data_IF_637508897123
#
_entry.id   IF_637508897123
#
_cell.length_a   1.000
_cell.length_b   1.000
_cell.length_c   1.000
_cell.angle_alpha   90.00
_cell.angle_beta   90.00
_cell.angle_gamma   90.00
#
_symmetry.space_group_name_H-M   'P 1'
#
loop_
_entity.id
_entity.type
_entity.pdbx_description
1 polymer ?
#
# COMPACT_ATOMS: atom_id res chain seq x y z
N UNK A 1 25.32 3.23 0.60
CA UNK A 1 23.68 3.42 0.33
C UNK A 1 23.35 2.70 -0.35
N UNK A 2 21.90 2.37 0.54
CA UNK A 2 21.04 1.51 0.51
C UNK A 2 20.63 1.55 -1.36
N UNK A 3 20.77 0.61 -1.95
CA UNK A 3 20.52 0.18 -3.50
C UNK A 3 18.83 -0.52 -3.03
N UNK A 4 17.60 0.21 -2.99
CA UNK A 4 16.63 -0.36 -2.64
C UNK A 4 16.19 -1.22 -4.05
N UNK A 5 15.19 -2.11 -4.22
CA UNK A 5 14.35 -1.93 -5.79
C UNK A 5 13.68 -1.22 -6.23
N UNK A 6 13.04 -1.54 -7.76
CA UNK A 6 12.15 -0.32 -8.22
C UNK A 6 11.09 -0.88 -7.21
N UNK A 7 10.19 0.07 -6.45
CA UNK A 7 8.60 -0.40 -6.08
C UNK A 7 7.14 0.52 -7.04
N UNK A 8 6.82 -0.39 -7.40
CA UNK A 8 6.00 0.09 -7.62
C UNK A 8 4.51 0.55 -6.85
N UNK A 9 3.83 1.26 -6.70
CA UNK A 9 2.94 1.12 -4.93
C UNK A 9 1.36 1.54 -6.25
N UNK A 10 0.80 0.68 -5.57
CA UNK A 10 -0.77 0.50 -6.24
C UNK A 10 -1.55 1.06 -5.53
N UNK A 11 -2.61 2.00 -5.90
CA UNK A 11 -3.48 2.62 -4.80
C UNK A 11 -4.80 1.71 -5.16
N UNK A 12 -5.02 1.05 -3.87
CA UNK A 12 -6.44 -0.08 -4.18
C UNK A 12 -7.84 0.95 -3.60
N UNK A 13 -7.51 2.33 -2.83
CA UNK A 13 -8.52 3.07 -1.79
C UNK A 13 -9.86 2.80 -2.79
N UNK A 14 -10.49 3.37 -4.05
CA UNK A 14 -11.24 3.23 -5.19
C UNK A 14 -12.12 2.05 -4.97
N UNK A 15 -11.18 0.96 -4.98
CA UNK A 15 -11.29 -0.64 -4.95
C UNK A 15 -11.75 -1.00 -3.94
N UNK A 16 -10.63 -1.62 -3.77
CA UNK A 16 -10.49 -2.59 -2.34
C UNK A 16 -11.44 -1.82 -0.84
N UNK A 17 -11.37 -0.70 -0.60
CA UNK A 17 -11.25 0.29 0.00
C UNK A 17 -12.57 0.66 -0.03
N UNK A 18 -13.21 1.21 -1.10
CA UNK A 18 -14.89 1.61 -1.13
C UNK A 18 -15.67 0.28 -0.83
N UNK A 19 -15.11 -0.78 -2.03
CA UNK A 19 -15.80 -2.26 -1.63
C UNK A 19 -16.59 -3.04 -0.49
N UNK A 20 -16.08 -2.45 0.76
CA UNK A 20 -16.46 -2.49 1.99
C UNK A 20 -17.36 -1.49 2.72
N UNK A 21 -17.32 -0.43 2.51
CA UNK A 21 -18.06 0.98 2.80
C UNK A 21 -19.48 0.74 2.23
N UNK A 22 -20.27 1.78 2.75
CA UNK A 22 -21.47 2.18 2.68
C UNK A 22 -22.27 2.27 0.99
N UNK A 23 -22.76 1.37 0.47
CA UNK A 23 -23.13 1.55 -0.48
C UNK A 23 -23.86 2.79 -1.04
N UNK A 24 -24.21 3.56 -0.35
CA UNK A 24 -24.99 4.67 -0.52
C UNK A 24 -24.13 5.88 -0.97
N UNK A 25 -23.12 5.70 -0.68
CA UNK A 25 -21.81 6.92 -0.93
C UNK A 25 -21.92 7.41 -2.57
N UNK A 26 -22.08 8.35 -2.54
CA UNK A 26 -22.75 9.00 -3.63
C UNK A 26 -21.41 8.80 -4.76
N UNK A 27 -22.08 8.88 -6.14
CA UNK A 27 -21.06 9.04 -7.19
C UNK A 27 -19.97 10.53 -6.71
N UNK A 28 -20.61 11.24 -6.75
CA UNK A 28 -20.14 12.86 -6.82
C UNK A 28 -18.87 12.90 -5.59
N UNK A 29 -19.18 12.25 -4.26
CA UNK A 29 -18.21 11.90 -3.65
C UNK A 29 -16.86 11.14 -4.15
N UNK A 30 -17.09 9.88 -4.51
CA UNK A 30 -16.22 8.89 -5.58
C UNK A 30 -15.44 9.29 -6.66
N UNK A 31 -16.46 10.15 -7.18
CA UNK A 31 -15.52 10.90 -8.34
C UNK A 31 -14.44 12.35 -7.73
N UNK A 32 -14.89 13.01 -6.71
CA UNK A 32 -14.20 14.18 -6.56
C UNK A 32 -13.26 12.97 -5.82
N UNK A 33 -13.34 12.68 -4.95
CA UNK A 33 -12.38 11.99 -3.94
C UNK A 33 -11.32 10.69 -5.28
N UNK A 34 -11.69 10.72 -6.44
CA UNK A 34 -10.32 9.38 -7.44
C UNK A 34 -9.69 10.89 -7.87
N UNK A 35 -10.51 12.05 -8.36
CA UNK A 35 -9.83 13.26 -8.92
C UNK A 35 -8.86 13.78 -7.91
N UNK A 36 -9.03 13.74 -6.42
CA UNK A 36 -8.00 14.49 -6.07
C UNK A 36 -6.64 13.31 -6.19
N UNK A 37 -7.47 12.18 -6.04
CA UNK A 37 -6.12 11.22 -5.98
C UNK A 37 -5.47 10.95 -6.63
N UNK A 38 -6.17 11.42 -8.46
CA UNK A 38 -5.10 11.70 -9.34
C UNK A 38 -4.17 12.63 -9.55
N UNK A 39 -4.42 13.67 -8.47
CA UNK A 39 -3.45 14.95 -8.80
C UNK A 39 -2.24 14.75 -7.41
N UNK A 40 -2.33 13.69 -6.65
CA UNK A 40 -1.27 13.21 -5.72
C UNK A 40 0.30 12.78 -6.25
N UNK A 41 -0.12 12.61 -7.55
CA UNK A 41 0.94 12.02 -8.21
C UNK A 41 1.54 10.40 -8.12
N UNK A 42 0.44 9.82 -7.14
CA UNK A 42 0.78 8.26 -7.42
C UNK A 42 0.58 7.88 -8.84
N UNK A 43 1.04 6.82 -9.36
CA UNK A 43 1.45 6.08 -10.62
C UNK A 43 0.21 5.46 -11.17
N UNK A 44 -0.33 4.58 -10.26
CA UNK A 44 -1.35 3.42 -10.48
C UNK A 44 -2.69 3.51 -9.31
N UNK A 45 -3.73 3.68 -9.93
CA UNK A 45 -5.28 3.79 -9.00
C UNK A 45 -5.89 2.76 -9.47
N UNK A 46 -6.52 1.84 -8.97
CA UNK A 46 -7.67 1.34 -8.84
C UNK A 46 -9.07 1.74 -8.85
N UNK A 47 -9.64 2.20 -10.15
CA UNK A 47 -10.39 2.92 -10.06
C UNK A 47 -11.76 2.70 -9.32
N UNK A 48 -12.06 0.80 -9.22
CA UNK A 48 -12.90 0.17 -9.03
C UNK A 48 -13.20 -1.21 -9.70
N UNK A 49 -14.36 -1.51 -9.37
CA UNK A 49 -14.60 -3.06 -9.97
C UNK A 49 -15.62 -3.36 -11.11
N UNK A 50 -15.86 -4.00 -12.26
CA UNK A 50 -16.97 -4.45 -13.29
C UNK A 50 -17.37 -6.16 -12.24
N UNK A 51 -17.88 -5.76 -11.53
CA UNK A 51 -18.34 -7.41 -10.61
C UNK A 51 -19.90 -7.14 -10.55
N UNK A 52 -20.41 -8.27 -9.67
CA UNK A 52 -21.66 -8.61 -9.75
C UNK A 52 -22.36 -7.79 -8.62
N UNK A 53 -23.35 -6.90 -8.89
CA UNK A 53 -23.79 -5.70 -7.81
C UNK A 53 -24.51 -6.54 -6.67
N UNK A 54 -24.90 -7.70 -7.27
CA UNK A 54 -25.27 -8.59 -6.05
C UNK A 54 -24.77 -8.75 -4.70
N UNK A 55 -22.95 -8.60 -5.27
CA UNK A 55 -22.34 -9.16 -4.23
C UNK A 55 -21.52 -7.76 -3.96
N UNK A 56 -21.03 -7.28 -4.93
CA UNK A 56 -20.57 -5.87 -4.28
C UNK A 56 -21.05 -4.75 -4.86
N UNK A 57 -22.02 -4.23 -4.15
CA UNK A 57 -23.01 -3.05 -4.32
C UNK A 57 -22.72 -1.96 -4.59
N UNK A 58 -21.54 -1.84 -3.94
CA UNK A 58 -20.46 -0.43 -3.71
C UNK A 58 -19.84 -0.13 -5.06
N UNK A 59 -19.47 -1.08 -6.11
CA UNK A 59 -18.72 -1.36 -7.58
C UNK A 59 -20.30 -1.15 -8.42
N UNK A 60 -21.82 -1.44 -8.05
CA UNK A 60 -22.53 -1.43 -8.87
C UNK A 60 -22.29 0.19 -10.43
N UNK A 61 -22.38 1.57 -9.82
CA UNK A 61 -22.11 2.05 -10.64
C UNK A 61 -20.83 2.51 -11.10
N UNK A 62 -19.80 1.88 -11.70
CA UNK A 62 -18.36 1.98 -11.77
C UNK A 62 -18.78 2.99 -13.36
N UNK A 63 -19.31 2.24 -13.82
CA UNK A 63 -19.47 2.99 -14.83
C UNK A 63 -19.83 4.42 -15.52
N UNK A 64 -21.01 5.34 -14.19
CA UNK A 64 -20.72 6.62 -13.41
C UNK A 64 -19.32 7.32 -13.29
N UNK A 65 -18.47 6.39 -12.55
CA UNK A 65 -17.53 7.46 -11.91
C UNK A 65 -16.56 7.41 -13.17
N UNK A 66 -16.44 6.17 -14.02
CA UNK A 66 -15.22 6.31 -15.09
C UNK A 66 -15.51 6.93 -16.14
N UNK A 67 -16.63 7.49 -16.50
CA UNK A 67 -17.24 8.66 -17.34
C UNK A 67 -16.95 9.73 -17.03
N UNK A 68 -17.11 10.14 -15.34
CA UNK A 68 -17.03 11.98 -15.20
C UNK A 68 -15.65 12.33 -14.74
N UNK A 69 -14.76 11.03 -14.07
CA UNK A 69 -13.66 11.86 -13.25
C UNK A 69 -12.32 11.77 -14.68
N UNK A 70 -11.58 12.76 -13.96
CA UNK A 70 -10.76 13.75 -14.98
C UNK A 70 -9.21 12.94 -14.90
N UNK A 71 -8.82 11.98 -16.14
CA UNK A 71 -7.65 11.37 -15.39
C UNK A 71 -6.35 12.27 -16.07
N UNK A 72 -5.42 12.34 -15.37
CA UNK A 72 -4.52 12.92 -15.28
C UNK A 72 -2.96 11.83 -15.93
N UNK A 73 -2.22 13.10 -17.03
CA UNK A 73 -1.18 12.01 -17.66
C UNK A 73 -0.08 11.80 -16.87
N UNK A 74 0.92 10.67 -16.61
CA UNK A 74 1.54 9.83 -15.98
C UNK A 74 0.72 8.69 -15.37
N UNK A 75 -0.85 9.08 -14.54
CA UNK A 75 -0.94 7.81 -13.77
C UNK A 75 -1.66 6.50 -14.75
N UNK A 76 -1.75 5.81 -14.06
CA UNK A 76 -2.26 4.28 -15.29
C UNK A 76 -3.60 4.12 -14.24
N UNK A 77 -4.54 4.69 -15.01
CA UNK A 77 -6.25 3.98 -14.03
C UNK A 77 -6.30 2.25 -14.58
N UNK A 78 -6.59 1.41 -13.63
CA UNK A 78 -7.22 0.24 -14.00
C UNK A 78 -8.69 0.09 -13.03
N UNK A 79 -9.05 -1.21 -13.55
CA UNK A 79 -10.25 -1.36 -12.76
C UNK A 79 -10.24 -3.19 -12.96
N UNK A 80 -10.91 -3.65 -11.46
CA UNK A 80 -10.71 -5.00 -11.55
C UNK A 80 -11.64 -5.66 -12.08
N UNK A 81 -11.65 -6.62 -13.00
CA UNK A 81 -12.62 -7.32 -13.56
C UNK A 81 -12.35 -9.28 -13.20
N UNK A 82 -13.28 -9.72 -13.01
CA UNK A 82 -12.88 -11.01 -12.20
C UNK A 82 -13.71 -12.27 -13.94
N UNK A 83 -14.17 -11.64 -14.58
CA UNK A 83 -14.81 -12.52 -15.81
C UNK A 83 -14.84 -11.85 -17.13
N UNK A 84 -15.17 -13.28 -18.09
CA UNK A 84 -15.22 -11.86 -19.64
C UNK A 84 -15.85 -10.74 -19.38
N UNK A 85 -17.18 -11.04 -19.19
CA UNK A 85 -18.42 -9.89 -19.27
C UNK A 85 -17.37 -8.83 -18.80
N UNK A 86 -16.98 -8.74 -17.16
CA UNK A 86 -16.26 -7.63 -16.69
C UNK A 86 -15.18 -6.96 -17.25
N UNK A 87 -14.41 -7.81 -18.12
CA UNK A 87 -13.67 -7.72 -19.01
C UNK A 87 -13.84 -6.41 -20.98
N UNK A 88 -15.17 -7.37 -20.92
CA UNK A 88 -15.91 -6.53 -22.00
C UNK A 88 -16.50 -5.30 -21.57
N UNK A 89 -17.13 -5.22 -20.48
CA UNK A 89 -17.55 -3.64 -20.31
C UNK A 89 -16.20 -2.58 -19.91
N UNK A 90 -15.58 -3.24 -19.22
CA UNK A 90 -14.07 -2.43 -18.86
C UNK A 90 -13.31 -1.87 -20.12
N UNK A 91 -13.77 -2.88 -21.23
CA UNK A 91 -12.66 -1.92 -22.20
C UNK A 91 -13.79 -1.07 -22.75
N UNK A 92 -14.75 -0.78 -22.73
CA UNK A 92 -16.05 0.27 -23.24
C UNK A 92 -15.19 1.60 -22.98
N UNK A 93 -14.76 1.82 -22.07
CA UNK A 93 -14.52 2.58 -21.48
C UNK A 93 -12.52 2.59 -21.09
N UNK A 94 -12.13 2.22 -22.04
CA UNK A 94 -10.43 2.20 -22.12
C UNK A 94 -10.39 3.15 -23.69
N UNK A 95 -9.63 4.03 -23.61
CA UNK A 95 -8.86 5.18 -22.75
C UNK A 95 -10.71 5.41 -21.74
N UNK A 96 -10.07 6.00 -20.44
CA UNK A 96 -8.89 6.15 -19.74
C UNK A 96 -8.66 4.86 -19.08
N UNK A 97 -9.10 4.03 -19.68
CA UNK A 97 -9.24 2.86 -18.60
C UNK A 97 -7.94 2.06 -19.07
N UNK A 98 -6.85 1.27 -18.46
CA UNK A 98 -5.81 0.46 -18.75
C UNK A 98 -6.41 -0.68 -18.60
N UNK A 99 -6.58 -1.49 -19.43
CA UNK A 99 -7.21 -2.41 -19.23
C UNK A 99 -5.04 -4.00 -18.84
N UNK A 100 -5.71 -3.71 -17.75
CA UNK A 100 -4.15 -4.32 -17.65
C UNK A 100 -4.71 -6.16 -17.67
N UNK A 101 -3.85 -6.62 -18.64
CA UNK A 101 -3.72 -8.07 -18.43
C UNK A 101 -2.30 -8.36 -17.44
N UNK A 102 -2.18 -9.16 -16.43
CA UNK A 102 -0.92 -9.35 -15.84
C UNK A 102 0.00 -9.60 -16.69
N UNK A 103 0.88 -9.33 -16.59
CA UNK A 103 1.82 -8.97 -17.01
C UNK A 103 2.32 -10.68 -17.19
N UNK A 104 2.06 -11.94 -16.49
CA UNK A 104 2.55 -12.79 -16.27
C UNK A 104 1.70 -13.86 -16.28
N UNK A 105 1.14 -14.70 -17.23
CA UNK A 105 0.28 -15.61 -16.35
C UNK A 105 0.57 -16.30 -15.24
N UNK A 106 -0.52 -16.26 -14.22
CA UNK A 106 0.03 -16.78 -13.52
C UNK A 106 -1.06 -17.78 -12.83
N UNK A 107 -0.01 -19.01 -12.44
CA UNK A 107 -0.57 -20.53 -11.45
C UNK A 107 -0.97 -19.64 -10.07
N UNK A 108 -1.96 -19.56 -9.49
CA UNK A 108 -2.17 -19.10 -8.08
C UNK A 108 -3.32 -20.07 -7.25
N UNK A 109 -2.88 -19.74 -6.12
CA UNK A 109 -4.19 -20.72 -5.26
C UNK A 109 -4.41 -19.60 -3.95
N UNK A 110 -5.11 -20.01 -3.25
CA UNK A 110 -5.81 -19.73 -1.87
C UNK A 110 -5.05 -20.88 -0.96
N UNK A 111 -4.37 -20.60 -0.01
CA UNK A 111 -3.85 -21.49 0.91
C UNK A 111 -4.84 -22.23 1.96
N UNK A 112 -5.95 -21.33 2.37
CA UNK A 112 -7.00 -21.65 2.80
C UNK A 112 -8.16 -22.24 2.09
N UNK A 113 -8.81 -23.08 2.31
CA UNK A 113 -9.86 -24.34 1.39
C UNK A 113 -11.19 -23.40 1.90
N UNK A 114 -10.87 -22.91 3.21
CA UNK A 114 -12.32 -22.43 3.78
C UNK A 114 -12.27 -20.78 3.39
N UNK A 115 -11.26 -20.27 3.03
CA UNK A 115 -11.74 -19.10 2.81
C UNK A 115 -11.96 -18.79 1.28
N UNK A 116 -11.62 -19.46 0.53
CA UNK A 116 -11.41 -19.45 -0.86
C UNK A 116 -13.04 -20.01 -1.11
N UNK A 117 -13.55 -21.03 -0.81
CA UNK A 117 -15.31 -21.19 -0.50
C UNK A 117 -15.68 -20.27 -0.37
N UNK A 118 -15.53 -20.14 0.98
CA UNK A 118 -16.40 -18.18 1.09
C UNK A 118 -16.20 -17.21 0.35
N UNK A 119 -15.38 -17.07 -0.33
CA UNK A 119 -14.79 -16.12 -1.03
C UNK A 119 -15.20 -16.06 -2.89
N UNK A 120 -15.17 -17.13 -3.24
CA UNK A 120 -15.50 -17.21 -4.44
C UNK A 120 -16.26 -18.70 -4.60
N UNK A 121 -16.93 -19.45 -3.96
CA UNK A 121 -17.26 -20.54 -4.00
C UNK A 121 -16.83 -21.63 -5.09
N UNK A 122 -15.22 -21.56 -4.19
CA UNK A 122 -14.52 -22.97 -4.83
C UNK A 122 -13.65 -23.41 -3.97
N UNK A 123 -13.08 -24.75 -4.14
CA UNK A 123 -12.17 -25.45 -3.57
C UNK A 123 -10.59 -25.07 -3.84
N UNK A 124 -10.11 -24.81 -2.89
CA UNK A 124 -8.35 -25.18 -3.28
C UNK A 124 -8.14 -26.01 -4.40
N UNK A 125 -8.74 -27.13 -4.03
CA UNK A 125 -8.55 -28.48 -5.24
C UNK A 125 -8.92 -27.81 -6.61
N UNK A 126 -10.48 -27.32 -6.93
CA UNK A 126 -10.92 -26.63 -8.31
C UNK A 126 -9.94 -25.68 -9.10
N UNK A 127 -9.46 -24.75 -7.50
CA UNK A 127 -8.22 -23.28 -8.37
C UNK A 127 -6.90 -24.08 -9.03
N UNK A 128 -6.41 -25.63 -8.77
CA UNK A 128 -5.53 -26.01 -8.81
C UNK A 128 -6.13 -26.95 -10.22
N UNK A 129 -6.77 -27.42 -10.49
CA UNK A 129 -7.51 -28.18 -11.39
C UNK A 129 -7.80 -27.39 -13.05
N UNK A 130 -7.42 -26.10 -12.55
CA UNK A 130 -7.59 -24.85 -13.67
C UNK A 130 -6.16 -24.65 -13.89
N UNK A 131 -4.97 -25.07 -13.06
CA UNK A 131 -3.83 -25.06 -13.78
C UNK A 131 -2.97 -25.28 -15.40
N UNK A 132 -3.66 -26.45 -15.13
CA UNK A 132 -3.04 -27.09 -16.99
C UNK A 132 -3.74 -26.16 -17.68
N UNK A 133 -4.59 -25.39 -17.84
CA UNK A 133 -5.41 -24.90 -18.08
C UNK A 133 -4.86 -23.58 -19.10
N UNK A 134 -4.01 -23.19 -17.70
CA UNK A 134 -3.56 -21.63 -17.75
C UNK A 134 -1.77 -22.02 -18.24
N UNK A 135 -1.56 -23.42 -18.18
CA UNK A 135 -0.38 -23.13 -18.93
C UNK A 135 -0.32 -23.66 -20.61
N UNK A 136 -1.69 -24.55 -20.38
CA UNK A 136 -1.41 -24.73 -22.27
C UNK A 136 -1.93 -23.38 -22.74
N UNK A 137 -2.37 -22.51 -22.83
CA UNK A 137 -3.21 -21.12 -23.08
C UNK A 137 -1.73 -20.46 -22.94
N UNK A 138 -1.33 -20.54 -21.88
CA UNK A 138 -0.02 -19.50 -22.25
C UNK A 138 0.97 -20.17 -23.34
N UNK A 139 1.28 -21.56 -23.64
CA UNK A 139 2.09 -22.30 -24.76
C UNK A 139 1.15 -22.00 -26.09
N UNK A 140 -0.03 -21.66 -25.86
CA UNK A 140 -0.63 -21.24 -27.59
C UNK A 140 -0.57 -19.50 -27.37
N UNK A 141 -0.50 -18.79 -26.85
CA UNK A 141 -0.23 -17.76 -26.85
C UNK A 141 1.56 -17.26 -26.94
N UNK A 142 2.36 -18.14 -26.98
CA UNK A 142 3.97 -17.92 -27.28
C UNK A 142 4.25 -17.03 -25.60
N UNK A 143 4.00 -17.26 -24.62
CA UNK A 143 4.01 -16.33 -23.41
C UNK A 143 5.55 -17.50 -23.12
N UNK A 144 6.39 -16.01 -22.65
CA UNK A 144 7.70 -16.69 -22.14
C UNK A 144 7.91 -16.42 -20.91
N UNK A 145 7.23 -15.62 -20.07
CA UNK A 145 7.46 -15.32 -18.60
C UNK A 145 6.09 -15.64 -18.06
N UNK A 146 6.51 -16.24 -17.27
CA UNK A 146 5.34 -16.78 -16.10
C UNK A 146 5.01 -16.09 -14.45
N UNK A 147 4.06 -16.59 -14.08
CA UNK A 147 4.28 -16.28 -12.50
C UNK A 147 3.64 -17.04 -11.92
N UNK A 148 3.87 -17.08 -10.61
CA UNK A 148 3.34 -18.15 -9.50
C UNK A 148 3.19 -17.32 -8.37
N UNK A 149 1.91 -17.92 -7.51
CA UNK A 149 1.67 -17.01 -5.97
C UNK A 149 0.44 -17.99 -5.59
N UNK A 150 0.56 -17.41 -4.63
CA UNK A 150 -0.15 -17.75 -3.44
C UNK A 150 -1.24 -16.32 -2.95
N UNK A 151 -2.44 -16.94 -1.90
CA UNK A 151 -3.25 -16.20 -1.17
C UNK A 151 -3.48 -16.58 0.04
N UNK A 152 -3.84 -15.90 1.30
CA UNK A 152 -3.31 -16.31 2.83
C UNK A 152 -2.77 -16.65 2.91
N UNK A 153 -1.35 -16.62 1.90
CA UNK A 153 0.15 -17.16 1.86
C UNK A 153 0.28 -17.13 3.50
N UNK A 154 0.28 -16.82 5.01
CA UNK A 154 1.20 -16.97 6.21
C UNK A 154 -0.09 -17.44 7.28
N UNK A 155 -1.03 -17.76 6.66
CA UNK A 155 -2.08 -17.91 8.09
C UNK A 155 -3.62 -17.76 7.62
N UNK A 156 -4.45 -18.02 8.26
CA UNK A 156 -6.15 -18.09 8.32
C UNK A 156 -6.84 -17.83 9.79
N UNK A 157 -7.36 -16.91 9.68
CA UNK A 157 -8.53 -17.16 10.82
C UNK A 157 -9.74 -18.40 11.19
N UNK A 158 -9.17 -19.08 10.35
CA UNK A 158 -10.38 -20.32 9.76
C UNK A 158 -9.60 -21.52 9.91
N UNK A 159 -8.30 -21.72 9.95
CA UNK A 159 -7.69 -22.87 9.48
C UNK A 159 -6.31 -22.78 10.91
N UNK A 160 -5.84 -21.61 11.16
CA UNK A 160 -4.48 -21.45 11.56
C UNK A 160 -3.40 -20.34 11.13
N UNK A 161 -2.51 -20.96 12.03
CA UNK A 161 -0.74 -20.54 10.97
C UNK A 161 -0.75 -21.34 9.80
N UNK A 162 0.05 -21.01 8.53
CA UNK A 162 0.71 -21.67 7.53
C UNK A 162 2.38 -21.23 7.85
N UNK A 163 3.12 -21.94 7.92
CA UNK A 163 4.32 -22.43 8.12
C UNK A 163 4.93 -21.38 6.60
N UNK A 164 6.11 -21.16 6.29
CA UNK A 164 6.68 -20.37 5.44
C UNK A 164 6.95 -21.99 4.41
N UNK A 165 7.32 -22.89 4.70
CA UNK A 165 7.25 -24.60 4.58
C UNK A 165 6.22 -24.83 3.62
N UNK A 166 5.47 -24.40 3.91
CA UNK A 166 4.02 -24.93 3.17
C UNK A 166 4.09 -23.83 1.93
N UNK A 167 4.16 -22.78 2.29
CA UNK A 167 4.20 -22.24 0.91
C UNK A 167 5.16 -21.73 0.27
N UNK A 168 6.66 -22.74 0.44
CA UNK A 168 7.39 -22.43 -0.48
C UNK A 168 7.07 -24.37 -1.41
N UNK A 169 6.67 -25.29 -0.73
CA UNK A 169 6.19 -26.42 -1.19
C UNK A 169 4.94 -25.93 -2.35
N UNK A 170 4.18 -25.10 -2.22
CA UNK A 170 3.14 -24.51 -3.34
C UNK A 170 3.49 -23.77 -4.41
N UNK A 171 4.87 -22.60 -3.87
CA UNK A 171 4.96 -22.43 -4.89
C UNK A 171 5.87 -23.17 -5.65
N UNK A 172 6.54 -24.35 -5.39
CA UNK A 172 7.82 -25.04 -6.15
C UNK A 172 6.76 -26.30 -7.09
N UNK A 173 5.41 -26.14 -6.30
CA UNK A 173 4.54 -26.74 -7.68
C UNK A 173 4.16 -26.14 -8.44
N UNK A 174 4.04 -24.88 -8.38
CA UNK A 174 3.19 -23.87 -10.02
C UNK A 174 4.68 -23.33 -10.52
N UNK A 175 5.74 -23.68 -9.65
CA UNK A 175 6.71 -23.25 -10.77
C UNK A 175 7.64 -24.19 -11.54
N UNK A 176 7.38 -25.84 -10.80
CA UNK A 176 7.63 -26.99 -11.50
C UNK A 176 6.76 -26.85 -12.94
N UNK A 177 5.45 -26.23 -12.97
CA UNK A 177 4.69 -26.98 -14.12
C UNK A 177 5.15 -25.64 -15.28
N UNK A 178 5.50 -24.81 -15.10
CA UNK A 178 6.20 -24.03 -15.92
C UNK A 178 7.25 -24.28 -16.53
N UNK A 179 8.14 -24.79 -15.74
CA UNK A 179 9.57 -25.32 -15.97
C UNK A 179 9.46 -26.77 -17.14
N UNK A 180 8.57 -27.60 -16.76
CA UNK A 180 8.39 -28.79 -17.63
C UNK A 180 7.85 -28.08 -19.24
N UNK A 181 7.24 -26.94 -19.23
CA UNK A 181 7.15 -26.36 -20.69
C UNK A 181 8.14 -25.39 -21.16
N UNK A 182 8.90 -25.18 -20.43
CA UNK A 182 9.71 -24.36 -20.69
C UNK A 182 9.57 -22.97 -20.94
N UNK A 183 8.64 -22.36 -19.82
CA UNK A 183 8.02 -21.24 -19.82
C UNK A 183 8.83 -20.59 -18.38
N UNK A 184 10.16 -19.39 -18.26
CA UNK A 184 10.28 -18.95 -17.34
C UNK A 184 9.54 -18.40 -15.81
N UNK A 185 9.77 -18.75 -14.71
CA UNK A 185 9.04 -17.92 -13.87
C UNK A 185 9.79 -16.63 -13.69
N UNK A 186 8.73 -15.51 -13.51
CA UNK A 186 9.77 -14.00 -13.81
C UNK A 186 9.22 -13.22 -12.22
N UNK A 187 7.63 -13.89 -12.04
CA UNK A 187 7.43 -12.98 -10.91
C UNK A 187 6.48 -14.10 -10.12
N UNK A 188 6.43 -13.96 -8.70
CA UNK A 188 6.26 -13.95 -7.31
C UNK A 188 5.19 -13.41 -6.38
N UNK A 189 3.93 -13.73 -6.55
CA UNK A 189 2.96 -13.43 -5.54
C UNK A 189 2.24 -13.61 -4.03
N UNK A 190 2.00 -12.61 -3.17
CA UNK A 190 1.56 -13.38 -2.13
C UNK A 190 0.85 -12.28 -1.59
N UNK A 191 -0.31 -13.32 -1.50
CA UNK A 191 -2.02 -12.37 -0.84
C UNK A 191 -1.93 -12.21 0.58
N UNK A 192 -2.37 -11.59 1.61
CA UNK A 192 -2.29 -11.77 2.90
C UNK A 192 -4.00 -11.05 3.29
N UNK A 193 -5.39 -11.51 3.30
CA UNK A 193 -6.80 -11.05 3.29
C UNK A 193 -7.13 -11.45 4.91
N UNK A 194 -6.56 -12.02 5.71
CA UNK A 194 -6.66 -12.12 6.94
C UNK A 194 -5.31 -11.26 8.05
N UNK A 195 -4.97 -10.90 7.61
CA UNK A 195 -3.97 -9.75 8.24
C UNK A 195 -3.00 -10.59 9.12
N UNK A 196 -2.23 -12.10 8.36
CA UNK A 196 -1.53 -12.98 9.03
C UNK A 196 -0.40 -12.59 8.74
N UNK A 197 0.53 -11.76 7.74
CA UNK A 197 1.39 -11.27 7.26
C UNK A 197 2.40 -10.73 9.11
N UNK A 198 3.82 -11.61 9.06
CA UNK A 198 4.65 -10.95 10.12
C UNK A 198 5.87 -10.61 9.49
N UNK A 199 6.88 -9.42 10.01
CA UNK A 199 7.79 -8.70 9.28
C UNK A 199 8.83 -10.52 8.70
N UNK A 200 8.86 -11.30 10.04
CA UNK A 200 10.00 -12.42 9.87
C UNK A 200 9.26 -13.46 8.88
N UNK A 201 8.29 -13.41 8.43
CA UNK A 201 7.55 -14.56 7.32
C UNK A 201 7.29 -14.02 6.23
N UNK A 202 7.65 -12.94 6.45
CA UNK A 202 7.54 -12.04 4.61
C UNK A 202 9.04 -11.86 4.36
N UNK A 203 10.10 -11.72 5.46
CA UNK A 203 11.09 -11.80 4.82
C UNK A 203 11.68 -12.81 4.89
N UNK A 204 11.25 -14.20 5.59
CA UNK A 204 11.86 -15.56 4.86
C UNK A 204 11.28 -15.83 3.73
N UNK A 205 10.25 -15.59 3.53
CA UNK A 205 9.60 -16.55 2.41
C UNK A 205 9.99 -15.60 0.85
N UNK A 206 10.69 -14.13 1.12
CA UNK A 206 10.86 -13.07 -0.38
C UNK A 206 12.42 -13.93 -0.42
N UNK A 207 13.23 -14.07 0.85
CA UNK A 207 14.63 -14.56 0.90
C UNK A 207 14.36 -16.10 0.11
N UNK A 208 13.75 -16.65 0.14
CA UNK A 208 13.84 -17.96 0.21
C UNK A 208 13.19 -18.59 -1.16
N UNK A 209 12.23 -17.56 -1.98
CA UNK A 209 12.19 -17.30 -3.56
C UNK A 209 13.18 -16.53 -4.37
N UNK A 210 14.02 -15.66 -3.55
CA UNK A 210 15.23 -14.85 -4.20
C UNK A 210 16.28 -16.45 -4.40
N UNK A 211 16.52 -17.05 -2.81
CA UNK A 211 17.94 -17.59 -3.06
C UNK A 211 17.49 -19.10 -4.23
N UNK A 212 16.27 -19.07 -3.83
CA UNK A 212 15.94 -21.05 -4.81
C UNK A 212 15.33 -20.40 -6.14
N UNK A 213 14.85 -19.28 -6.43
CA UNK A 213 14.50 -18.69 -7.96
C UNK A 213 15.31 -17.26 -8.39
N UNK A 214 16.79 -17.71 -8.13
CA UNK A 214 16.84 -15.58 -8.57
C UNK A 214 16.54 -14.87 -9.66
N UNK A 215 16.17 -15.83 -11.00
CA UNK A 215 15.82 -14.99 -11.66
C UNK A 215 14.14 -14.61 -11.41
N UNK A 216 13.49 -15.10 -10.57
CA UNK A 216 12.36 -14.35 -10.15
C UNK A 216 12.42 -12.63 -9.85
N UNK A 217 12.79 -11.61 -10.23
CA UNK A 217 12.39 -10.52 -10.19
C UNK A 217 11.85 -9.51 -9.78
N UNK A 218 10.50 -9.60 -10.10
CA UNK A 218 9.02 -9.28 -9.81
C UNK A 218 8.43 -9.86 -8.83
N UNK A 219 8.61 -9.23 -7.12
CA UNK A 219 7.81 -9.72 -6.19
C UNK A 219 6.41 -8.54 -5.85
N UNK A 220 5.25 -9.12 -5.78
CA UNK A 220 3.83 -8.62 -5.34
C UNK A 220 3.44 -8.84 -4.51
N UNK A 221 3.36 -7.93 -3.58
CA UNK A 221 2.31 -8.19 -2.21
C UNK A 221 1.66 -7.15 -2.04
N UNK A 222 0.52 -7.97 -1.33
CA UNK A 222 -1.16 -7.75 -0.95
C UNK A 222 -1.28 -7.90 0.17
N UNK A 223 -0.67 -6.47 1.33
CA UNK A 223 -0.82 -7.13 2.58
C UNK A 223 -1.77 -6.43 3.50
N UNK A 224 -2.46 -6.84 4.23
CA UNK A 224 -3.70 -6.23 4.75
C UNK A 224 -3.26 -5.98 6.47
N UNK A 225 -3.85 -4.60 6.98
CA UNK A 225 -2.94 -4.41 7.91
C UNK A 225 -3.69 -4.62 9.35
N UNK A 226 -4.43 -5.76 9.57
CA UNK A 226 -5.76 -5.84 11.01
C UNK A 226 -5.14 -5.75 11.83
N UNK A 227 -3.61 -6.05 11.93
CA UNK A 227 -2.57 -6.45 13.18
C UNK A 227 -1.67 -5.81 13.39
N UNK A 228 -1.38 -4.66 12.22
CA UNK A 228 -0.76 -3.37 12.40
C UNK A 228 0.80 -4.23 12.14
N UNK A 229 0.70 -5.09 10.83
CA UNK A 229 1.90 -5.67 10.32
C UNK A 229 2.63 -5.30 9.02
N UNK A 230 1.28 -4.77 8.18
CA UNK A 230 1.35 -4.90 7.28
C UNK A 230 2.96 -3.88 6.31
N UNK A 231 2.97 -2.58 6.71
CA UNK A 231 4.15 -1.98 6.69
C UNK A 231 5.28 -2.40 7.16
N UNK A 232 5.81 -2.90 8.28
CA UNK A 232 6.49 -3.43 8.73
C UNK A 232 7.20 -4.71 8.10
N UNK A 233 6.23 -5.73 7.50
CA UNK A 233 6.76 -6.54 6.53
C UNK A 233 6.37 -6.24 5.08
N UNK A 234 6.19 -5.00 4.67
CA UNK A 234 6.38 -4.67 3.24
C UNK A 234 7.73 -4.14 3.81
N UNK A 235 8.13 -3.21 4.84
CA UNK A 235 10.07 -2.73 4.91
C UNK A 235 11.14 -4.00 5.00
N UNK A 236 10.83 -5.18 5.38
CA UNK A 236 11.24 -6.63 5.51
C UNK A 236 11.48 -7.10 4.19
N UNK A 237 10.75 -6.88 3.14
CA UNK A 237 10.54 -7.21 1.92
C UNK A 237 11.62 -6.32 0.97
N UNK A 238 11.81 -5.20 1.63
CA UNK A 238 12.54 -4.26 0.73
C UNK A 238 13.67 -4.53 1.13
N UNK A 239 14.12 -4.80 2.31
CA UNK A 239 14.98 -5.43 2.83
C UNK A 239 16.06 -6.35 2.44
N UNK A 240 15.22 -7.26 1.78
CA UNK A 240 16.15 -8.36 1.08
C UNK A 240 16.40 -8.24 -0.19
N UNK A 241 15.59 -7.33 -0.77
CA UNK A 241 15.69 -7.38 -2.58
C UNK A 241 16.57 -6.38 -2.66
N UNK A 242 17.46 -6.53 -4.25
CA UNK A 242 18.38 -5.52 -4.62
C UNK A 242 17.47 -4.68 -5.17
N UNK A 243 18.30 -3.80 -6.15
CA UNK A 243 17.85 -2.69 -7.39
C UNK A 243 17.35 -3.44 -8.68
N UNK A 244 18.14 -4.75 -8.98
CA UNK A 244 17.54 -5.11 -9.69
C UNK A 244 16.28 -5.88 -9.60
N UNK A 245 15.36 -6.05 -8.70
CA UNK A 245 14.21 -6.34 -8.35
C UNK A 245 13.12 -5.24 -8.71
N UNK A 246 11.70 -5.77 -8.82
CA UNK A 246 10.80 -4.83 -8.60
C UNK A 246 9.90 -5.17 -7.84
N UNK A 247 9.45 -4.29 -6.38
CA UNK A 247 8.26 -4.91 -5.54
C UNK A 247 7.51 -3.97 -5.62
N UNK A 248 6.43 -5.14 -5.94
CA UNK A 248 5.07 -4.50 -6.56
C UNK A 248 3.89 -4.84 -5.24
N UNK A 249 3.63 -3.24 -4.51
CA UNK A 249 2.78 -3.41 -2.95
C UNK A 249 1.23 -2.54 -3.41
N UNK A 250 0.42 -2.94 -2.93
CA UNK A 250 -0.63 -2.70 -3.22
C UNK A 250 -1.30 -1.91 -1.46
N UNK A 251 -1.84 -0.97 -1.32
CA UNK A 251 -2.25 -0.56 -0.25
C UNK A 251 -3.57 0.69 -0.81
N UNK A 252 -3.89 1.08 0.89
CA UNK A 252 -5.48 1.92 0.62
C UNK A 252 -4.94 3.43 1.02
N UNK A 253 -5.07 4.55 0.96
CA UNK A 253 -5.16 5.69 1.63
C UNK A 253 -6.13 5.87 2.91
N UNK A 254 -5.58 6.17 4.12
CA UNK A 254 -5.80 6.10 5.54
C UNK A 254 -6.61 4.69 5.59
N UNK A 255 -5.59 3.71 5.11
CA UNK A 255 -5.97 2.11 5.25
C UNK A 255 -7.22 1.48 5.43
N UNK A 256 -8.27 2.08 5.04
CA UNK A 256 -9.65 1.45 4.97
C UNK A 256 -9.89 0.22 3.76
N UNK A 257 -10.76 -0.74 3.85
CA UNK A 257 -10.85 -1.80 3.20
C UNK A 257 -10.95 -2.90 4.06
N UNK A 258 -10.45 -4.13 2.97
CA UNK A 258 -10.69 -4.98 4.19
C UNK A 258 -11.56 -6.40 3.21
N UNK A 259 -11.54 -7.70 3.71
CA UNK A 259 -12.22 -8.28 3.09
C UNK A 259 -13.74 -9.04 3.72
N UNK A 260 -14.77 -9.22 3.06
CA UNK A 260 -15.98 -9.58 4.28
C UNK A 260 -16.15 -11.06 4.00
N UNK A 261 -15.42 -11.84 3.72
CA UNK A 261 -15.42 -12.98 3.64
C UNK A 261 -14.22 -13.24 4.54
N UNK A 262 -13.29 -13.00 5.00
CA UNK A 262 -12.06 -13.23 6.02
C UNK A 262 -12.53 -13.31 7.19
N UNK A 263 -13.53 -13.04 7.89
CA UNK A 263 -13.98 -13.27 8.88
C UNK A 263 -13.67 -11.55 10.00
N UNK A 264 -12.89 -10.48 9.68
CA UNK A 264 -13.07 -9.47 10.33
C UNK A 264 -13.27 -8.32 9.55
N UNK A 265 -13.72 -8.52 8.06
CA UNK A 265 -14.13 -7.60 7.26
C UNK A 265 -13.52 -6.25 7.55
N UNK A 266 -14.10 -4.58 7.51
CA UNK A 266 -13.40 -4.03 7.85
C UNK A 266 -11.92 -3.61 8.84
N UNK A 267 -12.02 -4.56 9.70
CA UNK A 267 -11.43 -4.81 11.07
C UNK A 267 -9.60 -4.94 9.85
N UNK A 268 -9.64 -5.41 9.38
CA UNK A 268 -8.57 -6.24 7.94
C UNK A 268 -8.20 -5.04 7.58
N UNK A 269 -8.26 -3.83 7.05
CA UNK A 269 -7.84 -2.84 6.42
C UNK A 269 -7.05 -3.22 5.72
N UNK A 270 -6.22 -2.38 4.89
CA UNK A 270 -4.83 -2.17 4.32
C UNK A 270 -3.33 -1.58 5.01
N UNK A 271 -2.31 -1.47 4.37
CA UNK A 271 -1.50 -0.70 4.59
C UNK A 271 -1.54 1.05 4.01
N UNK A 272 -2.16 2.03 5.28
CA UNK A 272 -2.02 3.02 5.09
C UNK A 272 -1.20 3.50 3.98
N UNK A 273 -1.54 4.39 2.54
CA UNK A 273 -0.90 4.80 1.86
C UNK A 273 0.04 5.64 1.92
N UNK A 274 -0.60 6.71 2.84
CA UNK A 274 0.60 7.95 3.16
C UNK A 274 1.23 7.12 4.55
N UNK A 275 1.45 6.43 5.11
CA UNK A 275 1.83 5.66 5.94
C UNK A 275 3.10 4.92 5.48
N UNK A 276 3.12 4.23 4.46
CA UNK A 276 3.88 3.89 3.81
C UNK A 276 4.36 4.49 2.87
N UNK A 277 3.99 5.27 2.17
CA UNK A 277 4.46 6.21 1.23
C UNK A 277 5.61 7.28 1.55
N UNK A 278 5.41 7.67 3.17
CA UNK A 278 5.88 8.90 3.60
C UNK A 278 7.33 7.98 4.40
N UNK A 279 7.13 6.74 4.75
CA UNK A 279 8.05 6.22 5.62
C UNK A 279 9.03 5.67 4.22
N UNK A 280 8.56 5.27 2.86
CA UNK A 280 9.44 4.86 1.59
C UNK A 280 10.28 6.48 1.57
N UNK A 281 10.05 7.29 1.40
CA UNK A 281 10.21 8.89 1.55
C UNK A 281 11.49 9.15 1.94
N UNK A 282 10.84 8.51 3.45
CA UNK A 282 12.23 9.13 4.21
C UNK A 282 13.21 7.98 4.57
N UNK A 283 13.63 6.81 3.83
CA UNK A 283 14.26 5.93 3.26
C UNK A 283 15.09 6.47 2.40
N UNK A 284 14.74 7.20 1.45
CA UNK A 284 15.33 7.88 0.51
C UNK A 284 14.65 7.42 -1.00
N UNK A 285 13.65 6.24 -0.81
CA UNK A 285 12.89 5.67 -2.18
C UNK A 285 12.12 6.70 -2.81
N UNK A 286 12.12 6.76 -3.98
CA UNK A 286 11.55 7.59 -4.50
C UNK A 286 10.07 7.65 -5.05
N UNK A 287 8.99 8.32 -4.72
CA UNK A 287 7.66 7.88 -4.74
C UNK A 287 7.31 8.31 -5.60
N UNK A 288 7.26 9.97 -5.97
CA UNK A 288 6.91 10.86 -6.67
C UNK A 288 5.56 11.54 -6.23
N UNK A 289 4.45 11.31 -5.04
CA UNK A 289 3.93 11.47 -4.39
C UNK A 289 4.11 12.71 -3.69
N UNK A 290 3.01 13.30 -4.00
CA UNK A 290 2.54 14.81 -2.77
C UNK A 290 2.21 14.10 -1.86
N UNK A 291 2.96 14.17 -0.43
CA UNK A 291 2.08 13.98 0.91
C UNK A 291 0.91 14.47 1.39
N UNK A 292 1.24 15.99 0.96
CA UNK A 292 0.03 16.80 1.80
C UNK A 292 -0.93 16.95 1.07
N UNK A 293 -1.33 16.81 -0.13
CA UNK A 293 -2.10 16.14 -1.00
C UNK A 293 -3.13 14.90 -1.21
N UNK A 294 -2.10 13.87 -0.52
CA UNK A 294 -2.30 12.66 -0.16
C UNK A 294 -3.14 12.86 0.98
N UNK A 295 -2.41 13.70 2.31
CA UNK A 295 -2.93 13.65 3.40
C UNK A 295 -4.83 14.32 3.03
N UNK A 296 -5.16 15.27 2.18
CA UNK A 296 -6.46 15.55 1.96
C UNK A 296 -7.40 15.20 1.51
N UNK A 297 -6.76 13.61 0.77
CA UNK A 297 -7.45 12.64 0.30
C UNK A 297 -8.12 11.75 1.48
N UNK A 298 -7.20 11.57 2.19
CA UNK A 298 -7.69 10.80 3.38
C UNK A 298 -8.71 11.38 4.33
N UNK A 299 -8.64 12.75 4.34
CA UNK A 299 -9.61 13.72 5.48
C UNK A 299 -11.16 13.73 4.22
N UNK A 300 -10.71 13.89 3.18
CA UNK A 300 -12.12 13.52 1.94
C UNK A 300 -12.90 12.61 2.45
N UNK A 301 -12.13 11.24 2.69
CA UNK A 301 -12.38 9.89 2.86
C UNK A 301 -13.06 9.83 4.00
N UNK A 302 -12.52 10.21 5.22
CA UNK A 302 -13.04 10.38 6.34
C UNK A 302 -14.37 11.22 6.27
N UNK A 303 -14.63 12.20 5.54
CA UNK A 303 -15.80 13.34 5.53
C UNK A 303 -16.91 12.53 4.90
N UNK A 304 -16.73 11.61 3.76
CA UNK A 304 -17.29 10.79 3.05
C UNK A 304 -18.08 9.62 3.35
N UNK A 305 -17.04 8.93 4.70
CA UNK A 305 -17.33 7.75 5.10
C UNK A 305 -18.12 7.73 6.66
N UNK A 306 -18.28 9.26 7.17
CA UNK A 306 -18.41 9.79 8.29
C UNK A 306 -17.67 9.17 9.41
N UNK A 307 -16.29 8.77 9.16
CA UNK A 307 -15.75 8.02 10.21
C UNK A 307 -14.27 8.27 10.01
N UNK A 308 -12.97 8.13 11.33
CA UNK A 308 -11.90 8.59 11.16
C UNK A 308 -11.54 7.07 10.38
N UNK A 309 -10.39 7.26 9.53
CA UNK A 309 -9.23 5.95 9.09
C UNK A 309 -7.95 5.89 9.86
N UNK A 310 -7.70 5.00 9.27
CA UNK A 310 -6.30 4.27 10.75
C UNK A 310 -5.00 4.92 10.76
N UNK A 311 -4.83 5.86 9.09
CA UNK A 311 -3.65 6.22 9.10
C UNK A 311 -2.83 7.30 9.82
N UNK A 312 -1.76 7.05 10.46
CA UNK A 312 -1.07 7.67 11.34
C UNK A 312 -0.62 8.95 10.84
N UNK A 313 0.49 9.24 9.45
CA UNK A 313 0.56 10.75 8.56
C UNK A 313 -0.50 11.13 8.31
N UNK A 314 -1.69 11.07 8.32
CA UNK A 314 -2.88 11.82 7.86
C UNK A 314 -2.83 12.31 9.12
N UNK A 315 -2.83 12.25 10.52
CA UNK A 315 -3.13 12.37 11.83
C UNK A 315 -2.26 13.89 12.32
N UNK A 316 -0.93 13.25 12.17
CA UNK A 316 0.25 13.79 12.90
C UNK A 316 1.15 14.67 11.86
N UNK A 317 0.85 14.80 10.27
CA UNK A 317 1.63 15.00 9.37
C UNK A 317 2.70 14.55 9.02
N UNK A 318 3.60 15.31 7.75
CA UNK A 318 4.84 14.66 8.00
C UNK A 318 5.74 15.28 8.47
N UNK A 319 6.69 14.37 8.71
CA UNK A 319 8.53 14.78 8.88
C UNK A 319 8.79 16.06 8.10
N UNK A 320 8.57 17.23 9.41
CA UNK A 320 9.47 18.56 8.70
C UNK A 320 10.90 18.20 8.29
N UNK A 321 11.65 18.57 6.77
CA UNK A 321 12.42 18.40 6.26
C UNK A 321 12.88 19.49 5.74
N UNK A 322 12.08 20.91 5.62
CA UNK A 322 13.35 22.25 5.36
C UNK A 322 12.48 23.28 6.58
N UNK A 323 13.34 24.52 6.71
CA UNK A 323 13.23 25.05 7.60
C UNK A 323 11.64 25.87 7.70
N UNK A 324 11.42 26.13 6.49
CA UNK A 324 9.30 26.44 6.39
C UNK A 324 8.56 25.61 7.07
N UNK A 325 9.12 23.92 6.89
CA UNK A 325 8.12 23.12 7.48
C UNK A 325 8.25 22.74 8.93
N UNK A 326 8.70 23.35 9.78
CA UNK A 326 9.77 23.33 11.00
C UNK A 326 8.37 24.14 11.78
N UNK A 327 7.93 23.70 12.80
CA UNK A 327 6.58 24.40 13.97
C UNK A 327 7.62 24.93 14.20
N UNK A 328 6.28 26.46 14.89
CA UNK A 328 6.95 27.51 15.59
C UNK A 328 7.30 26.95 17.14
N UNK A 329 8.07 26.96 17.22
CA UNK A 329 8.94 26.89 18.81
C UNK A 329 8.04 27.01 19.73
N UNK A 330 6.98 28.63 19.60
CA UNK A 330 6.29 28.95 20.73
C UNK A 330 4.62 28.93 19.96
N UNK A 331 4.29 27.29 19.50
CA UNK A 331 3.17 26.87 19.42
C UNK A 331 2.53 26.93 20.90
N UNK A 332 1.66 26.52 21.03
CA UNK A 332 0.51 26.07 22.35
C UNK A 332 0.65 24.70 22.44
N UNK A 333 0.26 24.58 23.57
CA UNK A 333 -0.18 22.93 23.32
C UNK A 333 -1.31 21.98 22.76
N UNK A 334 -0.79 21.27 21.91
CA UNK A 334 -1.36 20.29 20.99
C UNK A 334 -2.32 18.94 21.81
N UNK A 335 -3.35 19.07 22.08
CA UNK A 335 -4.14 17.36 22.73
C UNK A 335 -5.16 17.16 22.28
N UNK A 336 -5.67 17.53 20.84
CA UNK A 336 -6.44 16.95 19.69
C UNK A 336 -6.18 17.15 18.45
N UNK A 337 -6.38 16.27 17.86
CA UNK A 337 -6.11 15.79 16.74
C UNK A 337 -6.38 16.50 15.96
N UNK A 338 -7.83 17.68 15.89
CA UNK A 338 -8.43 18.55 15.53
C UNK A 338 -6.79 19.57 15.53
N UNK A 339 -6.37 19.96 16.22
CA UNK A 339 -5.42 21.14 17.20
C UNK A 339 -3.70 20.75 15.99
N UNK A 340 -3.98 19.39 16.10
CA UNK A 340 -2.81 18.71 15.51
C UNK A 340 -2.93 18.86 14.00
N UNK A 341 -3.91 19.40 13.35
CA UNK A 341 -3.99 19.69 11.57
C UNK A 341 -3.36 20.64 11.67
N UNK A 342 -3.12 21.69 12.40
CA UNK A 342 -2.04 23.35 12.41
C UNK A 342 -0.74 22.88 11.57
N UNK A 343 -0.17 21.70 11.31
CA UNK A 343 0.89 21.22 10.16
C UNK A 343 0.65 21.72 8.91
N UNK A 344 -0.91 21.73 8.36
CA UNK A 344 -1.24 22.07 7.02
C UNK A 344 -2.27 22.89 7.19
N UNK A 345 -3.08 23.03 8.28
CA UNK A 345 -3.96 24.47 8.52
C UNK A 345 -3.57 25.65 8.54
N UNK A 346 -2.35 25.40 9.29
CA UNK A 346 -1.85 26.77 10.12
C UNK A 346 -2.09 26.78 11.39
N UNK A 347 -1.63 27.78 12.33
CA UNK A 347 -1.60 28.20 13.91
C UNK A 347 -3.55 28.18 14.57
N UNK A 348 -4.29 28.92 13.29
CA UNK A 348 -5.91 28.51 13.51
C UNK A 348 -6.43 27.23 14.07
N UNK A 349 -5.95 26.42 13.46
CA UNK A 349 -5.73 24.99 13.99
C UNK A 349 -5.96 25.44 15.99
N UNK A 350 -5.19 25.80 16.54
CA UNK A 350 -4.63 25.71 17.88
C UNK A 350 -5.23 27.32 18.42
N UNK A 351 -6.14 28.19 17.78
CA UNK A 351 -6.31 29.28 18.70
C UNK A 351 -7.27 29.10 19.98
N UNK A 352 -7.06 30.21 20.41
CA UNK A 352 -6.65 30.06 21.99
C UNK A 352 -6.45 29.22 22.75
N UNK A 353 -5.56 28.58 22.67
CA UNK A 353 -4.67 27.24 22.77
C UNK A 353 -3.89 27.45 24.30
N UNK A 354 -3.63 26.82 25.04
CA UNK A 354 -2.59 27.19 26.42
C UNK A 354 -0.91 26.91 26.16
N UNK A 355 -0.54 28.33 26.25
CA UNK A 355 0.13 28.89 26.08
C UNK A 355 1.82 28.05 27.54
N UNK A 356 2.61 26.62 27.52
CA UNK A 356 3.04 26.42 28.95
C UNK A 356 4.45 27.49 29.10
N UNK A 357 5.14 27.90 28.68
CA UNK A 357 6.10 29.03 28.89
C UNK A 357 6.02 30.06 29.33
N UNK A 358 6.43 30.64 30.41
CA UNK A 358 5.89 32.19 30.41
C UNK A 358 6.88 33.80 29.48
N UNK A 359 7.59 33.24 28.55
CA UNK A 359 8.49 34.19 27.93
C UNK A 359 8.44 33.15 26.48
N UNK A 360 8.75 33.50 25.50
CA UNK A 360 9.05 33.10 24.15
C UNK A 360 10.50 32.56 24.17
N UNK A 361 10.11 30.77 23.37
CA UNK A 361 11.37 30.18 23.59
C UNK A 361 12.45 30.33 22.60
N UNK A 362 13.61 30.44 23.15
CA UNK A 362 14.98 31.21 22.60
C UNK A 362 15.79 29.72 22.71
N UNK A 363 16.20 29.20 21.72
CA UNK A 363 17.24 27.82 21.34
C UNK A 363 18.19 28.17 20.13
N UNK A 364 19.74 28.40 20.83
CA UNK A 364 20.87 28.44 20.01
C UNK A 364 20.57 27.15 18.99
N UNK A 365 20.27 26.08 19.45
CA UNK A 365 19.78 24.91 18.49
C UNK A 365 18.98 25.24 17.20
N UNK A 366 17.71 25.68 17.22
CA UNK A 366 16.98 26.34 16.49
C UNK A 366 17.45 27.57 15.87
N UNK A 367 18.59 28.70 16.34
CA UNK A 367 18.83 29.59 15.73
C UNK A 367 19.82 29.36 14.53
N UNK A 368 20.48 27.93 15.00
CA UNK A 368 21.41 27.12 13.89
C UNK A 368 20.20 26.83 12.46
N UNK A 369 19.30 26.08 13.05
CA UNK A 369 18.55 25.25 12.10
C UNK A 369 18.01 26.49 11.11
N UNK A 370 18.08 27.42 11.49
CA UNK A 370 17.22 28.89 10.91
C UNK A 370 18.30 29.38 9.50
N UNK A 371 19.63 29.24 10.40
CA UNK A 371 20.85 29.79 9.20
C UNK A 371 21.31 28.58 8.46
N UNK A 372 20.58 27.45 8.07
CA UNK A 372 20.50 26.50 7.57
C UNK A 372 21.95 25.55 7.54
N UNK A 373 22.22 25.63 8.89
CA UNK A 373 23.20 24.77 9.64
C UNK A 373 22.22 23.02 10.69
N UNK A 374 23.21 22.40 10.40
CA UNK A 374 22.39 21.49 11.49
C UNK A 374 22.27 21.54 12.86
N UNK A 375 21.42 21.20 13.40
CA UNK A 375 21.03 21.35 15.07
C UNK A 375 22.34 20.80 15.80
N UNK A 376 23.15 19.97 15.55
CA UNK A 376 24.11 19.03 15.78
C UNK A 376 25.18 18.85 14.19
N UNK A 377 26.90 19.41 15.17
CA UNK A 377 27.32 19.18 14.40
C UNK A 377 28.25 17.76 14.36
N UNK A 378 28.65 17.30 13.17
CA UNK A 378 28.86 15.47 13.19
C UNK A 378 29.57 15.38 14.21
N UNK A 379 29.61 14.05 15.09
CA UNK A 379 30.46 13.49 15.52
C UNK A 379 32.28 14.18 15.56
N UNK A 380 32.74 15.23 16.86
CA UNK A 380 33.70 15.83 16.89
C UNK A 380 33.73 17.32 16.44
N UNK A 381 32.72 18.02 15.89
CA UNK A 381 32.64 19.18 15.62
C UNK A 381 32.68 20.04 16.93
N UNK A 382 32.30 21.43 16.52
CA UNK A 382 32.05 22.41 18.05
C UNK A 382 30.70 22.64 18.40
N UNK A 383 30.10 21.90 17.98
CA UNK A 383 28.75 22.66 18.34
C UNK A 383 28.00 21.30 18.47
N UNK A 384 27.18 20.95 19.23
CA UNK A 384 27.20 21.17 20.68
C UNK A 384 28.87 20.53 22.07
N UNK A 385 29.20 20.09 21.26
CA UNK A 385 30.45 19.10 21.87
C UNK A 385 31.52 19.53 22.44
N UNK A 386 31.70 20.93 21.97
CA UNK A 386 33.15 21.80 22.73
C UNK A 386 32.56 22.90 23.59
N UNK A 387 31.59 24.01 23.80
CA UNK A 387 30.63 24.22 24.42
C UNK A 387 30.88 24.23 26.00
N UNK A 388 31.49 25.10 26.77
CA UNK A 388 31.65 24.98 27.88
C UNK A 388 31.00 24.43 29.38
N UNK A 389 29.66 24.30 28.69
CA UNK A 389 28.67 23.98 29.33
C UNK A 389 28.52 22.31 28.97
N UNK A 390 28.91 21.91 28.03
CA UNK A 390 28.50 20.29 27.51
C UNK A 390 30.12 19.56 28.27
N UNK A 391 29.44 18.42 28.80
CA UNK A 391 29.70 17.98 29.38
C UNK A 391 31.19 17.35 29.25
N UNK A 392 32.53 17.37 29.86
CA UNK A 392 33.59 16.84 29.24
C UNK A 392 33.74 15.52 29.40
N UNK A 393 34.46 14.55 28.48
CA UNK A 393 34.45 13.13 28.68
C UNK A 393 35.56 12.54 29.58
N UNK A 394 35.46 12.02 31.06
CA UNK A 394 36.32 11.63 31.82
C UNK A 394 37.04 10.72 30.84
#
# INVERSE_FOLDING_TARGET
MYRWPTVNYKEEGMREGMQIEDSQISIDDKVELLDALSETGLKQIVVGSFVSPKWTPQMERIDEIVTRFTPKPGVTYTALALNSRGVERAKAYSPPLTIERDQFPRLGVHMCDVFVRRNTNRSQAQEMERWPQVVAQAQELNIKEAGIGTNASWGSNFLGEFPVDDLMTMLERQHSMWDEVGIKVASASMGDPMSHCTPAKVEESVYRVKEKWPEINNIRLHLHNGRNMAIASAYAAMRVLGPEDTLDIDGTIGGYGGCPYCGNGRATGMAPSEDILHMMEDMGIETGVDIDKLIECVWMAEKVMGRELYGHVSKAGPRPKSVSSLYNIDMPFVETLEQAKHFKVGPSAYEGGIYPYREPITSEYRDRVDQGKPAYDPAGGEWPWKQDWFPAKD
#
